data_IF_572303769123
#
_entry.id   IF_572303769123
#
_cell.length_a   1.000
_cell.length_b   1.000
_cell.length_c   1.000
_cell.angle_alpha   90.00
_cell.angle_beta   90.00
_cell.angle_gamma   90.00
#
_symmetry.space_group_name_H-M   'P 1'
#
loop_
_entity.id
_entity.type
_entity.pdbx_description
1 polymer ?
#
# COMPACT_ATOMS: atom_id res chain seq x y z
N UNK A 1 8.11 1.31 8.20
CA UNK A 1 6.69 1.30 9.12
C UNK A 1 7.29 -0.39 9.60
N UNK A 2 6.59 0.00 10.94
CA UNK A 2 6.72 -2.28 11.25
C UNK A 2 5.51 -2.96 10.58
N UNK A 3 5.78 -4.04 10.60
CA UNK A 3 4.78 -4.98 9.46
C UNK A 3 3.23 -4.77 9.83
N UNK A 4 2.61 -4.87 11.05
CA UNK A 4 1.33 -5.08 11.67
C UNK A 4 0.99 -3.62 10.88
N UNK A 5 1.82 -2.74 10.98
CA UNK A 5 1.20 -1.23 10.33
C UNK A 5 1.03 -1.16 9.21
N UNK A 6 1.70 -1.76 8.18
CA UNK A 6 2.17 -1.94 7.10
C UNK A 6 0.51 -3.04 6.26
N UNK A 7 0.40 -4.17 7.30
CA UNK A 7 -0.61 -5.55 6.65
C UNK A 7 -1.71 -4.28 6.88
N UNK A 8 -2.01 -3.71 8.41
CA UNK A 8 -2.84 -3.04 8.74
C UNK A 8 -3.45 -1.88 7.45
N UNK A 9 -2.36 -1.37 7.13
CA UNK A 9 -2.77 -0.22 6.10
C UNK A 9 -2.87 -0.88 4.53
N UNK A 10 -2.15 -2.16 4.11
CA UNK A 10 -3.39 -2.92 2.82
C UNK A 10 -4.16 -3.20 2.95
N UNK A 11 -4.60 -3.69 4.17
CA UNK A 11 -6.04 -4.38 4.52
C UNK A 11 -7.16 -2.90 4.05
N UNK A 12 -6.56 -1.88 5.21
CA UNK A 12 -7.31 -0.57 4.39
C UNK A 12 -7.54 -0.33 3.14
N UNK A 13 -6.56 -0.17 2.55
CA UNK A 13 -6.62 -0.02 1.04
C UNK A 13 -7.06 -1.15 0.11
N UNK A 14 -7.93 -2.27 1.18
CA UNK A 14 -7.96 -3.54 0.05
C UNK A 14 -7.48 -3.76 -0.74
N UNK A 15 -6.08 -4.02 -0.53
CA UNK A 15 -4.71 -4.44 -1.29
C UNK A 15 -4.34 -5.62 -0.17
N UNK A 16 -3.89 -6.94 -1.35
CA UNK A 16 -3.02 -8.30 -0.07
C UNK A 16 -1.29 -7.86 -0.41
N UNK A 17 -0.56 -8.52 -0.22
CA UNK A 17 0.82 -8.19 0.02
C UNK A 17 1.41 -8.33 -1.84
N UNK A 18 0.36 -9.65 -2.34
CA UNK A 18 0.84 -10.27 -3.49
C UNK A 18 0.41 -8.62 -4.54
N UNK A 19 -0.79 -8.35 -4.34
CA UNK A 19 -1.09 -7.12 -5.78
C UNK A 19 0.16 -5.89 -5.35
N UNK A 20 0.20 -5.68 -3.83
CA UNK A 20 1.53 -4.72 -3.61
C UNK A 20 2.54 -5.29 -4.22
N UNK A 21 3.31 -6.32 -4.14
CA UNK A 21 3.85 -6.69 -4.88
C UNK A 21 4.43 -6.48 -6.05
N UNK A 22 3.25 -6.97 -6.81
CA UNK A 22 2.93 -6.77 -8.21
C UNK A 22 2.79 -5.06 -8.67
N UNK A 23 1.88 -4.20 -8.25
CA UNK A 23 2.32 -2.89 -8.42
C UNK A 23 3.41 -2.55 -8.23
N UNK A 24 4.65 -2.21 -7.36
CA UNK A 24 5.45 -1.86 -7.02
C UNK A 24 6.83 -2.80 -7.41
N UNK A 25 6.24 -3.50 -8.34
CA UNK A 25 7.39 -4.24 -8.83
C UNK A 25 8.71 -5.36 -8.17
N UNK A 26 8.51 -5.98 -7.19
CA UNK A 26 9.15 -6.24 -6.13
C UNK A 26 8.59 -8.14 -6.67
N UNK A 27 9.30 -8.79 -6.14
CA UNK A 27 9.39 -9.95 -6.10
C UNK A 27 8.40 -10.41 -4.68
N UNK A 28 7.33 -11.00 -4.89
CA UNK A 28 6.78 -10.99 -3.96
C UNK A 28 7.09 -12.29 -2.50
N UNK A 29 8.12 -13.00 -2.37
CA UNK A 29 8.83 -13.43 -1.10
C UNK A 29 9.55 -12.54 -0.70
N UNK A 30 9.76 -11.71 -0.97
CA UNK A 30 10.54 -10.10 -0.72
C UNK A 30 9.80 -9.90 0.37
N UNK A 31 8.91 -9.33 -0.20
CA UNK A 31 7.70 -8.57 0.83
C UNK A 31 7.18 -9.42 2.33
N UNK A 32 7.00 -10.70 1.93
CA UNK A 32 6.88 -11.74 2.85
C UNK A 32 7.82 -11.30 3.75
N UNK A 33 9.39 -11.77 3.56
CA UNK A 33 10.74 -11.64 4.12
C UNK A 33 10.39 -10.13 4.59
N UNK A 34 10.24 -9.16 4.89
CA UNK A 34 9.93 -7.92 5.61
C UNK A 34 9.65 -8.35 6.91
N UNK A 35 8.70 -9.34 7.10
CA UNK A 35 8.38 -9.63 8.46
C UNK A 35 9.69 -9.97 9.40
N UNK A 36 10.36 -11.14 8.67
CA UNK A 36 11.54 -11.45 9.49
C UNK A 36 12.48 -10.30 10.01
N UNK A 37 12.77 -8.92 8.97
CA UNK A 37 12.85 -7.64 9.52
C UNK A 37 12.62 -6.52 10.52
N UNK A 38 11.58 -6.72 10.51
CA UNK A 38 10.27 -6.27 11.71
C UNK A 38 10.08 -5.16 10.90
N UNK A 39 10.68 -4.61 9.59
CA UNK A 39 9.90 -3.27 9.12
C UNK A 39 9.85 -3.42 7.84
N UNK A 40 9.48 -2.48 7.18
CA UNK A 40 9.71 -2.14 5.88
C UNK A 40 10.63 -1.46 5.49
N UNK A 41 11.36 -1.62 4.03
CA UNK A 41 11.90 -0.64 3.08
C UNK A 41 11.04 0.37 4.06
N UNK A 42 12.13 1.41 4.10
CA UNK A 42 11.58 2.77 4.31
C UNK A 42 10.63 3.96 3.10
N UNK A 43 10.58 3.31 1.50
CA UNK A 43 10.11 3.84 1.05
C UNK A 43 8.77 3.77 0.52
N UNK A 44 8.38 2.07 1.61
CA UNK A 44 6.90 1.82 1.38
C UNK A 44 5.97 3.19 2.23
N UNK A 45 6.86 3.70 3.32
CA UNK A 45 5.87 4.72 3.54
C UNK A 45 5.26 5.89 2.69
N UNK A 46 6.16 6.25 1.91
CA UNK A 46 6.17 7.29 0.66
C UNK A 46 5.11 6.75 -0.05
N UNK A 47 5.40 5.58 -0.42
CA UNK A 47 4.15 4.75 -1.42
C UNK A 47 2.95 4.51 -0.73
N UNK A 48 2.75 4.17 0.14
CA UNK A 48 1.36 4.12 1.00
C UNK A 48 0.69 5.14 1.16
N UNK A 49 1.57 6.42 1.56
CA UNK A 49 1.04 7.80 1.50
C UNK A 49 0.27 8.27 -0.18
N UNK A 50 1.27 8.18 -0.83
CA UNK A 50 0.80 8.47 -2.26
C UNK A 50 -0.08 8.12 -2.96
N UNK A 51 -0.43 6.44 -2.29
CA UNK A 51 -1.53 5.47 -2.81
C UNK A 51 -2.69 5.79 -2.17
N UNK A 52 -2.15 6.25 -0.96
CA UNK A 52 -4.15 6.91 -0.01
C UNK A 52 -4.47 8.06 -0.90
N UNK A 53 -3.50 8.98 -0.90
CA UNK A 53 -3.83 10.54 -1.48
C UNK A 53 -4.44 10.09 -3.13
N UNK A 54 -3.65 9.99 -3.94
CA UNK A 54 -4.37 9.38 -5.16
C UNK A 54 -5.33 8.44 -5.28
N UNK A 55 -6.03 7.87 -4.60
CA UNK A 55 -7.15 7.00 -4.16
C UNK A 55 -8.37 8.12 -3.39
N UNK A 56 -8.33 8.92 -2.73
CA UNK A 56 -8.75 9.81 -2.26
C UNK A 56 -9.28 10.93 -3.47
N UNK A 57 -8.39 11.05 -4.29
CA UNK A 57 -8.95 12.34 -4.64
C UNK A 57 -9.45 11.39 -5.82
N UNK A 58 -9.19 10.18 -6.41
CA UNK A 58 -10.37 9.44 -7.70
C UNK A 58 -11.64 9.40 -7.07
N UNK A 59 -11.71 8.80 -5.86
CA UNK A 59 -13.02 9.00 -5.24
C UNK A 59 -13.84 10.36 -5.09
N UNK A 60 -13.16 11.48 -4.45
CA UNK A 60 -14.10 12.94 -4.69
C UNK A 60 -14.07 12.92 -6.10
N UNK A 61 -13.63 13.10 -7.35
CA UNK A 61 -13.61 13.14 -8.67
C UNK A 61 -14.63 12.57 -9.29
N UNK A 62 -15.00 10.67 -8.97
CA UNK A 62 -16.15 10.53 -9.13
C UNK A 62 -17.46 11.04 -8.36
N UNK A 63 -17.35 11.59 -7.35
CA UNK A 63 -18.46 12.44 -7.00
C UNK A 63 -18.93 13.53 -7.89
N UNK A 64 -17.60 14.09 -8.10
CA UNK A 64 -18.39 15.64 -8.89
C UNK A 64 -18.40 15.31 -10.24
N UNK A 65 -18.13 13.96 -10.88
CA UNK A 65 -18.56 13.88 -12.32
C UNK A 65 -19.98 13.35 -12.17
N UNK A 66 -20.78 12.98 -11.25
CA UNK A 66 -21.59 12.31 -10.86
C UNK A 66 -22.75 13.32 -10.64
N UNK A 67 -22.91 14.43 -11.08
CA UNK A 67 -23.25 15.52 -10.32
C UNK A 67 -23.48 15.74 -11.75
#
# INVERSE_FOLDING_TARGET
MNIATFEKKLNELNLTKKEFAKMVGAVYNSVINWNVKGETPKWVDSWICNYEKARSFDIMKSHLQSL
#
